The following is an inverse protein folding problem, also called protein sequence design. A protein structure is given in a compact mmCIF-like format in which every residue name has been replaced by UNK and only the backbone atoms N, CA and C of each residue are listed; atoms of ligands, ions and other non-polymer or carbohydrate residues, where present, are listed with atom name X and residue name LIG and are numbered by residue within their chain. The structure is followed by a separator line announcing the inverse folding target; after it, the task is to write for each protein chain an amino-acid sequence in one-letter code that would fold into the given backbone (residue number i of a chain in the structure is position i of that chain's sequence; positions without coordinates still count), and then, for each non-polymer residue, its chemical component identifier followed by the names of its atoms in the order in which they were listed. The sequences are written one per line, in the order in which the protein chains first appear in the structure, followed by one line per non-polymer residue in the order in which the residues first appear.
data_IF_808203658017
#
_entry.id   IF_808203658017
#
_cell.length_a   1.000
_cell.length_b   1.000
_cell.length_c   1.000
_cell.angle_alpha   90.00
_cell.angle_beta   90.00
_cell.angle_gamma   90.00
#
_symmetry.space_group_name_H-M   'P 1'
#
loop_
_entity.id
_entity.type
_entity.pdbx_description
1 polymer ?
#
# COMPACT_ATOMS: atom_id res chain seq x y z
N UNK A 1 14.88 -9.31 18.26
CA UNK A 1 13.87 -9.49 17.39
C UNK A 1 13.10 -10.80 17.56
N UNK A 2 13.96 -11.80 17.03
CA UNK A 2 13.32 -13.39 17.14
C UNK A 2 12.75 -13.79 18.10
N UNK A 3 13.17 -13.41 19.78
CA UNK A 3 12.60 -13.72 20.85
C UNK A 3 11.29 -13.08 20.83
N UNK A 4 11.08 -12.15 20.43
CA UNK A 4 9.79 -11.24 20.60
C UNK A 4 8.89 -11.50 20.35
N UNK A 5 8.96 -12.06 18.24
CA UNK A 5 7.81 -12.98 17.91
C UNK A 5 7.73 -14.25 18.53
N UNK A 6 9.19 -15.29 18.98
CA UNK A 6 8.92 -16.10 19.05
C UNK A 6 7.70 -16.15 20.79
N UNK A 7 8.22 -15.44 21.42
CA UNK A 7 7.08 -15.43 22.60
C UNK A 7 6.00 -14.91 22.28
N UNK A 8 5.77 -14.03 21.72
CA UNK A 8 4.50 -13.93 21.23
C UNK A 8 3.74 -14.99 20.31
N UNK A 9 3.95 -15.30 19.53
CA UNK A 9 3.80 -16.79 19.04
C UNK A 9 3.32 -17.92 19.65
N UNK A 10 4.03 -17.98 20.65
CA UNK A 10 4.08 -18.98 21.86
C UNK A 10 2.51 -18.63 23.23
N UNK A 11 2.01 -17.38 23.08
CA UNK A 11 1.43 -16.93 23.70
C UNK A 11 0.46 -17.43 23.17
N UNK A 12 -0.11 -17.28 21.85
CA UNK A 12 -1.29 -17.59 20.98
C UNK A 12 -1.01 -19.03 21.00
N UNK A 13 -0.03 -19.86 20.75
CA UNK A 13 0.34 -21.56 20.44
C UNK A 13 -0.46 -22.31 21.62
N UNK A 14 -0.88 -21.66 22.81
CA UNK A 14 -1.33 -22.21 24.38
C UNK A 14 -2.67 -22.23 23.73
N UNK A 15 -3.54 -21.75 22.72
CA UNK A 15 -4.75 -22.01 22.43
C UNK A 15 -5.01 -23.32 21.97
N UNK A 16 -4.14 -23.78 21.07
CA UNK A 16 -4.04 -24.76 20.40
C UNK A 16 -3.70 -26.09 21.02
N UNK A 17 -3.89 -27.20 20.80
CA UNK A 17 -3.68 -29.05 20.87
C UNK A 17 -2.14 -28.85 20.03
N UNK A 18 -1.04 -29.50 21.54
CA UNK A 18 -0.11 -29.35 20.85
C UNK A 18 0.52 -28.29 20.65
N UNK A 19 0.67 -27.20 21.52
CA UNK A 19 1.34 -26.04 21.16
C UNK A 19 3.06 -26.06 21.19
N UNK A 20 3.72 -25.08 20.69
CA UNK A 20 5.17 -25.08 19.99
C UNK A 20 5.06 -23.84 21.26
N UNK A 21 6.86 -24.16 22.06
CA UNK A 21 7.09 -23.87 22.89
C UNK A 21 7.84 -22.23 22.30
N UNK A 22 8.24 -21.25 22.77
CA UNK A 22 8.98 -20.09 22.39
C UNK A 22 10.21 -20.33 21.99
N UNK A 23 10.96 -21.21 22.75
CA UNK A 23 12.51 -21.75 22.07
C UNK A 23 12.16 -22.32 21.03
N UNK A 24 10.95 -23.72 20.63
CA UNK A 24 10.90 -24.27 19.03
C UNK A 24 10.40 -22.84 18.01
N UNK A 25 9.78 -22.17 18.61
CA UNK A 25 9.61 -21.42 17.94
C UNK A 25 10.74 -20.73 17.06
N UNK A 26 11.89 -20.08 18.35
CA UNK A 26 13.04 -19.51 18.23
C UNK A 26 13.58 -19.77 17.00
N UNK A 27 14.00 -21.13 17.27
CA UNK A 27 14.87 -22.33 16.84
C UNK A 27 14.18 -21.86 14.95
N UNK A 28 13.02 -22.32 14.81
CA UNK A 28 12.48 -21.81 13.69
C UNK A 28 13.03 -20.91 12.65
N UNK A 29 13.20 -19.55 13.57
CA UNK A 29 13.40 -18.03 13.52
C UNK A 29 14.64 -17.97 13.03
N UNK A 30 15.75 -18.76 13.77
CA UNK A 30 17.23 -18.42 14.42
C UNK A 30 18.01 -18.30 12.79
N UNK A 31 18.91 -17.17 12.65
CA UNK A 31 19.13 -17.07 11.43
C UNK A 31 18.80 -17.60 9.89
N UNK A 32 16.91 -17.45 10.18
CA UNK A 32 16.19 -16.90 8.89
C UNK A 32 16.51 -18.93 8.71
N UNK A 33 16.43 -19.50 9.08
CA UNK A 33 16.70 -21.04 8.80
C UNK A 33 15.48 -21.61 8.13
N UNK A 34 14.23 -21.13 8.49
CA UNK A 34 13.13 -21.74 8.39
C UNK A 34 12.31 -21.07 8.05
N UNK A 35 12.18 -19.75 8.67
CA UNK A 35 11.15 -18.90 8.21
C UNK A 35 11.48 -17.47 8.90
N UNK A 36 11.18 -17.11 7.17
CA UNK A 36 11.64 -15.15 7.03
C UNK A 36 10.04 -14.61 7.00
N UNK A 37 9.72 -13.74 8.02
CA UNK A 37 9.13 -13.18 8.50
C UNK A 37 8.97 -12.06 7.03
N UNK A 38 7.52 -11.65 6.38
CA UNK A 38 7.41 -10.25 5.72
C UNK A 38 8.00 -9.61 6.99
N UNK A 39 8.37 -7.50 6.59
CA UNK A 39 8.42 -6.47 7.02
C UNK A 39 7.35 -6.60 8.13
N UNK A 40 6.38 -6.49 7.91
CA UNK A 40 5.24 -6.09 8.57
C UNK A 40 4.70 -7.36 10.36
N UNK A 41 5.32 -8.67 9.91
CA UNK A 41 4.95 -9.49 10.43
C UNK A 41 6.27 -9.03 11.58
N UNK A 42 7.51 -9.22 11.01
CA UNK A 42 8.72 -8.85 11.57
C UNK A 42 8.75 -7.63 12.53
N UNK A 43 8.42 -6.52 12.82
CA UNK A 43 8.00 -5.10 12.99
C UNK A 43 6.78 -5.62 14.42
N UNK A 44 6.26 -5.78 13.33
CA UNK A 44 4.52 -6.15 14.28
C UNK A 44 4.15 -6.79 15.46
N UNK A 45 4.92 -8.12 15.25
CA UNK A 45 4.79 -9.47 15.93
C UNK A 45 5.08 -8.76 17.52
N UNK A 46 4.23 -8.68 18.39
CA UNK A 46 4.78 -8.35 20.07
C UNK A 46 5.21 -7.33 20.17
N UNK A 47 4.96 -6.16 19.46
CA UNK A 47 5.49 -4.93 19.15
C UNK A 47 4.11 -4.41 20.05
N UNK A 48 4.43 -3.74 20.75
CA UNK A 48 3.22 -2.80 21.84
C UNK A 48 3.75 -0.90 21.47
N UNK A 49 4.48 -0.98 21.18
CA UNK A 49 4.85 0.46 20.98
C UNK A 49 4.46 0.98 19.73
N UNK A 50 3.87 0.44 18.44
CA UNK A 50 3.61 0.64 17.66
C UNK A 50 2.22 0.24 16.66
N UNK A 51 1.01 0.71 16.55
CA UNK A 51 -0.03 0.02 15.92
C UNK A 51 0.14 -0.17 14.39
N UNK A 52 0.21 -1.46 14.34
CA UNK A 52 0.75 -1.55 12.68
C UNK A 52 0.09 -2.92 12.16
N UNK A 53 -0.60 -3.23 10.80
CA UNK A 53 -0.65 -4.48 10.23
C UNK A 53 0.32 -5.52 10.24
N UNK A 54 -0.37 -6.61 10.25
CA UNK A 54 0.82 -7.82 9.93
C UNK A 54 0.87 -8.09 8.72
N UNK A 55 -0.09 -7.48 8.02
CA UNK A 55 -0.12 -7.94 6.53
C UNK A 55 0.81 -6.53 5.80
N UNK A 56 1.61 -6.88 4.80
CA UNK A 56 2.36 -5.61 4.15
C UNK A 56 1.52 -5.10 2.91
N UNK A 57 0.69 -5.57 2.24
CA UNK A 57 0.27 -4.97 0.93
C UNK A 57 -1.73 -5.11 1.24
N UNK A 58 -1.79 -4.56 0.76
CA UNK A 58 -3.41 -4.40 0.62
C UNK A 58 -3.82 -4.36 -1.20
N UNK A 59 -4.67 -4.83 -1.55
CA UNK A 59 -5.57 -4.24 -2.75
C UNK A 59 -6.71 -3.64 -2.52
N UNK A 60 -6.98 -2.35 -2.94
CA UNK A 60 -8.14 -1.60 -2.13
C UNK A 60 -8.98 -1.04 -3.90
N UNK A 61 -10.31 -0.73 -4.23
CA UNK A 61 -10.74 -0.07 -4.71
C UNK A 61 -11.25 -1.18 -5.71
N UNK A 62 -11.44 -2.32 -5.37
CA UNK A 62 -12.38 -3.61 -6.04
C UNK A 62 -13.72 -3.36 -6.18
N UNK A 63 -14.63 -2.96 -5.04
CA UNK A 63 -16.16 -2.12 -5.72
C UNK A 63 -16.47 -1.37 -6.84
N UNK A 64 -17.02 -2.23 -7.74
CA UNK A 64 -17.83 -1.69 -8.47
C UNK A 64 -18.13 -0.36 -9.51
N UNK A 65 -17.76 0.47 -8.93
CA UNK A 65 -18.44 1.72 -9.34
C UNK A 65 -16.91 3.12 -8.59
N UNK A 66 -15.94 3.07 -9.51
CA UNK A 66 -14.56 3.49 -9.03
C UNK A 66 -14.61 4.77 -9.39
N UNK A 67 -15.56 5.10 -10.57
CA UNK A 67 -15.95 6.39 -11.58
C UNK A 67 -16.52 7.72 -10.92
N UNK A 68 -16.57 7.64 -10.30
CA UNK A 68 -17.11 8.49 -9.35
C UNK A 68 -16.47 8.73 -8.59
N UNK A 69 -16.55 10.67 -8.46
CA UNK A 69 -15.35 11.62 -7.58
C UNK A 69 -15.56 11.06 -5.72
N UNK A 70 -16.83 10.45 -5.53
CA UNK A 70 -16.79 10.30 -4.15
C UNK A 70 -16.01 8.81 -4.15
N UNK A 71 -16.04 8.03 -5.02
CA UNK A 71 -15.37 7.33 -4.90
C UNK A 71 -14.10 6.54 -4.48
N UNK A 72 -13.39 8.26 -5.71
CA UNK A 72 -12.17 8.17 -5.98
C UNK A 72 -11.69 8.44 -4.60
N UNK A 73 -12.24 9.62 -3.72
CA UNK A 73 -12.13 9.83 -2.41
C UNK A 73 -12.40 9.14 -1.34
N UNK A 74 -13.34 8.01 -1.70
CA UNK A 74 -13.26 6.98 -0.49
C UNK A 74 -11.73 6.27 -0.86
N UNK A 75 -11.72 5.59 -1.74
CA UNK A 75 -10.30 4.80 -1.92
C UNK A 75 -9.20 5.51 -1.72
N UNK A 76 -8.84 6.71 -1.75
CA UNK A 76 -8.15 7.44 -1.18
C UNK A 76 -7.35 7.77 0.20
N UNK A 77 -8.76 7.70 1.08
CA UNK A 77 -9.15 7.57 2.55
C UNK A 77 -8.45 6.14 2.72
N UNK A 78 -8.99 4.95 2.38
CA UNK A 78 -8.97 3.64 2.87
C UNK A 78 -7.14 3.29 2.59
N UNK A 79 -6.55 3.99 0.99
CA UNK A 79 -5.31 3.78 0.93
C UNK A 79 -4.58 4.62 2.48
N UNK A 80 -4.94 5.98 2.52
CA UNK A 80 -4.59 6.67 4.18
C UNK A 80 -4.86 5.50 5.35
N UNK A 81 -5.54 4.72 5.32
CA UNK A 81 -5.89 4.34 6.59
C UNK A 81 -5.09 3.07 6.72
N UNK A 82 -4.91 2.54 5.51
CA UNK A 82 -3.97 1.12 5.73
C UNK A 82 -2.23 1.58 5.54
N UNK A 83 -1.97 2.57 4.89
CA UNK A 83 -0.50 3.25 5.08
C UNK A 83 -0.16 3.69 6.74
N UNK A 84 -1.22 4.41 7.04
CA UNK A 84 -1.06 4.96 8.42
C UNK A 84 -0.58 3.31 9.55
N UNK A 85 -1.36 2.53 8.97
CA UNK A 85 -0.39 1.11 9.81
C UNK A 85 0.56 0.00 8.98
N UNK A 86 1.27 1.42 8.26
CA UNK A 86 2.53 0.31 7.75
C UNK A 86 2.23 -0.34 6.72
N UNK A 87 0.73 -0.57 6.01
CA UNK A 87 0.63 -1.30 4.96
C UNK A 87 0.94 -0.25 3.46
N UNK A 88 1.62 -1.32 2.24
CA UNK A 88 1.63 -1.05 1.32
C UNK A 88 0.42 -0.94 0.15
N UNK A 89 -0.10 -0.24 -0.54
CA UNK A 89 -1.59 -0.10 -1.14
C UNK A 89 -1.09 -0.11 -2.84
N UNK A 90 -1.97 -0.91 -3.08
CA UNK A 90 -2.31 -1.01 -4.54
C UNK A 90 -3.58 -0.70 -5.25
N UNK A 91 -4.02 -0.10 -6.32
CA UNK A 91 -5.06 -0.50 -6.87
C UNK A 91 -5.69 0.30 -8.18
N UNK A 92 -5.98 -0.45 -9.03
CA UNK A 92 -6.47 -0.24 -10.77
C UNK A 92 -7.35 1.16 -10.94
N UNK A 93 -6.53 1.58 -11.94
CA UNK A 93 -7.72 2.95 -12.22
C UNK A 93 -7.94 2.94 -14.13
N UNK A 94 -8.05 1.71 -14.39
CA UNK A 94 -9.21 1.30 -15.59
C UNK A 94 -10.37 1.79 -15.42
N UNK A 95 -10.75 1.84 -13.81
CA UNK A 95 -12.48 1.96 -14.01
C UNK A 95 -12.66 3.83 -14.60
N UNK A 96 -11.89 4.70 -14.16
CA UNK A 96 -11.81 6.14 -14.25
C UNK A 96 -12.26 6.37 -15.88
N UNK A 97 -12.57 6.99 -16.30
CA UNK A 97 -13.18 7.32 -17.73
C UNK A 97 -12.08 8.57 -17.98
N UNK A 98 -11.54 7.78 -19.33
CA UNK A 98 -10.52 8.73 -20.03
C UNK A 98 -11.04 10.14 -20.27
N UNK A 99 -9.50 10.79 -20.19
CA UNK A 99 -9.68 12.07 -20.91
C UNK A 99 -10.76 12.71 -21.89
N UNK A 100 -11.66 13.67 -21.57
CA UNK A 100 -12.36 14.50 -22.59
C UNK A 100 -14.02 13.38 -22.66
N UNK A 101 -13.81 12.52 -21.64
CA UNK A 101 -15.81 11.77 -21.53
C UNK A 101 -16.33 12.46 -21.01
N UNK A 102 -17.61 12.66 -21.53
CA UNK A 102 -18.75 13.49 -20.72
C UNK A 102 -19.32 13.22 -19.45
N UNK A 103 -19.47 14.20 -18.59
CA UNK A 103 -19.62 14.13 -17.26
C UNK A 103 -20.80 14.84 -16.63
N UNK A 104 -21.23 14.60 -15.85
CA UNK A 104 -22.39 15.29 -15.38
C UNK A 104 -22.26 16.46 -14.15
N UNK A 105 -21.22 17.48 -14.85
CA UNK A 105 -20.92 18.26 -13.45
C UNK A 105 -20.61 19.86 -14.82
N UNK A 106 -20.36 20.99 -13.67
CA UNK A 106 -20.19 21.93 -14.82
C UNK A 106 -18.87 22.03 -15.65
N UNK A 107 -18.10 21.05 -15.51
CA UNK A 107 -16.63 20.92 -16.29
C UNK A 107 -17.01 20.02 -17.66
N UNK A 108 -18.09 19.50 -17.90
CA UNK A 108 -18.41 18.84 -18.71
C UNK A 108 -17.87 17.72 -19.91
N UNK A 109 -16.30 17.78 -19.05
CA UNK A 109 -15.58 16.49 -19.86
C UNK A 109 -14.97 16.18 -18.58
N UNK A 110 -14.53 14.68 -18.59
CA UNK A 110 -13.29 14.54 -17.71
C UNK A 110 -11.95 14.90 -18.09
N UNK A 111 -11.06 14.85 -16.68
CA UNK A 111 -9.25 15.30 -16.98
C UNK A 111 -8.33 13.95 -17.38
N UNK A 112 -9.37 13.13 -17.16
CA UNK A 112 -8.56 11.53 -17.25
C UNK A 112 -7.88 11.36 -15.91
N UNK A 113 -7.07 9.94 -15.85
CA UNK A 113 -6.37 9.43 -15.20
C UNK A 113 -5.21 10.22 -14.89
N UNK A 114 -4.68 10.79 -14.92
CA UNK A 114 -3.40 11.59 -14.61
C UNK A 114 -3.75 12.09 -13.35
N UNK A 115 -4.69 13.25 -13.14
CA UNK A 115 -4.95 14.01 -12.22
C UNK A 115 -5.26 12.93 -10.85
N UNK A 116 -5.80 12.23 -10.91
CA UNK A 116 -5.77 11.23 -9.98
C UNK A 116 -5.02 10.07 -9.27
N UNK A 117 -4.01 9.93 -10.31
CA UNK A 117 -2.16 9.32 -10.44
C UNK A 117 -1.98 10.88 -9.25
N UNK A 118 -1.92 11.72 -9.25
CA UNK A 118 -0.65 13.03 -8.51
C UNK A 118 -1.83 12.59 -7.32
N UNK A 119 -2.92 12.76 -7.20
CA UNK A 119 -4.08 12.58 -6.16
C UNK A 119 -3.37 11.41 -5.02
N UNK A 120 -3.36 10.46 -5.89
CA UNK A 120 -2.73 9.07 -4.48
C UNK A 120 -1.21 9.42 -4.55
N UNK A 121 -0.33 9.47 -5.65
CA UNK A 121 0.60 9.88 -4.69
C UNK A 121 0.80 11.12 -3.65
N UNK A 122 0.00 11.93 -4.02
CA UNK A 122 0.29 13.22 -2.78
C UNK A 122 0.14 12.47 -1.45
N UNK A 123 -0.88 11.70 -1.82
CA UNK A 123 -1.87 11.40 -0.18
C UNK A 123 -0.60 10.43 0.72
N UNK A 124 0.17 9.61 -0.62
CA UNK A 124 1.37 8.70 -0.35
C UNK A 124 1.93 9.58 0.82
N UNK A 125 2.33 10.75 0.29
CA UNK A 125 3.46 11.22 0.56
C UNK A 125 3.04 12.18 2.23
N UNK A 126 2.14 12.23 2.07
CA UNK A 126 1.57 13.19 3.40
C UNK A 126 1.47 12.03 4.41
N UNK A 127 1.33 10.66 4.32
CA UNK A 127 1.27 9.76 5.18
C UNK A 127 2.85 9.84 5.76
N UNK A 128 3.03 10.07 6.93
CA UNK A 128 4.32 9.32 7.86
C UNK A 128 4.44 7.87 8.25
N UNK A 129 5.36 7.05 8.22
CA UNK A 129 5.02 6.00 8.66
C UNK A 129 6.52 5.70 9.68
N UNK A 130 6.96 6.86 10.22
CA UNK A 130 8.27 6.89 10.98
C UNK A 130 9.48 6.38 10.69
N UNK A 131 9.66 7.82 9.57
CA UNK A 131 10.61 7.15 8.67
C UNK A 131 10.75 6.65 7.15
N UNK A 132 10.27 5.92 7.41
CA UNK A 132 9.19 5.03 6.13
C UNK A 132 8.18 5.53 5.33
N UNK A 133 8.58 5.70 4.39
CA UNK A 133 7.50 6.48 3.00
C UNK A 133 6.31 5.27 2.34
N UNK A 134 5.36 5.79 2.46
CA UNK A 134 4.05 5.14 1.79
C UNK A 134 4.44 4.46 0.72
N UNK A 135 4.00 2.91 0.37
CA UNK A 135 4.15 2.58 -0.94
C UNK A 135 3.10 2.10 -1.61
N UNK A 136 2.51 2.94 -2.35
CA UNK A 136 1.40 3.10 -3.77
C UNK A 136 2.11 2.10 -4.78
N UNK A 137 1.26 1.13 -5.16
CA UNK A 137 1.09 1.13 -7.07
C UNK A 137 0.28 1.07 -7.16
N UNK A 138 0.06 1.91 -8.42
CA UNK A 138 -1.18 1.84 -9.67
C UNK A 138 -1.06 1.17 -10.72
N UNK A 139 -2.22 0.58 -11.21
CA UNK A 139 -2.41 -0.65 -12.45
C UNK A 139 -3.43 0.82 -13.42
N UNK A 140 -3.25 0.29 -14.54
CA UNK A 140 -4.17 0.54 -15.94
C UNK A 140 -3.99 -0.89 -16.83
N UNK A 141 -5.13 -0.73 -17.37
CA UNK A 141 -4.96 -1.75 -17.97
C UNK A 141 -4.51 -1.16 -19.80
N UNK A 142 -3.96 -1.43 -20.47
CA UNK A 142 -3.76 -1.24 -21.72
C UNK A 142 -4.12 -0.93 -22.59
N UNK A 143 -5.46 -1.39 -22.72
CA UNK A 143 -7.13 -0.96 -23.66
C UNK A 143 -7.05 0.29 -23.47
N UNK A 144 -6.74 1.15 -22.43
CA UNK A 144 -7.30 2.12 -21.45
C UNK A 144 -6.60 3.35 -22.93
N UNK A 145 -7.71 4.36 -22.75
CA UNK A 145 -7.38 5.35 -24.41
C UNK A 145 -6.25 6.71 -23.35
N UNK A 146 -6.50 6.19 -21.92
CA UNK A 146 -5.30 7.27 -21.28
C UNK A 146 -4.23 6.61 -20.79
N UNK A 147 -3.92 4.76 -21.59
CA UNK A 147 -2.70 4.45 -21.21
C UNK A 147 -1.30 5.09 -21.34
N UNK A 148 -0.82 5.61 -22.62
CA UNK A 148 -0.18 6.30 -22.78
C UNK A 148 0.25 6.84 -21.71
N UNK A 149 -0.75 8.43 -21.59
CA UNK A 149 -0.58 9.34 -20.84
C UNK A 149 -0.21 8.83 -19.00
N UNK A 150 -0.58 7.54 -18.83
CA UNK A 150 -0.43 7.13 -17.66
C UNK A 150 1.45 6.54 -17.95
N UNK A 151 1.72 6.08 -18.64
CA UNK A 151 3.05 5.72 -19.00
C UNK A 151 3.88 7.15 -18.77
N UNK A 152 3.50 8.02 -19.57
CA UNK A 152 4.66 9.30 -19.77
C UNK A 152 4.17 9.76 -18.40
N UNK A 153 3.33 9.78 -17.71
CA UNK A 153 3.45 10.61 -16.41
C UNK A 153 4.13 10.84 -15.32
N UNK A 154 5.44 9.78 -15.84
CA UNK A 154 6.50 9.78 -14.32
C UNK A 154 7.63 10.49 -15.37
N UNK A 155 7.31 10.58 -16.43
CA UNK A 155 8.70 11.05 -16.95
C UNK A 155 8.28 12.22 -16.85
N UNK A 156 6.93 13.39 -17.23
CA UNK A 156 7.04 14.38 -16.83
C UNK A 156 7.51 15.12 -15.58
N UNK A 157 6.82 14.10 -14.30
CA UNK A 157 7.46 14.37 -13.12
C UNK A 157 8.68 14.55 -13.05
N UNK A 158 9.34 14.12 -13.62
CA UNK A 158 10.90 13.81 -13.50
C UNK A 158 11.85 15.41 -13.84
N UNK A 159 11.08 16.24 -14.12
CA UNK A 159 11.01 17.50 -15.06
C UNK A 159 11.15 18.51 -14.12
N UNK A 160 10.46 18.12 -12.75
CA UNK A 160 9.56 19.20 -11.77
C UNK A 160 9.74 18.65 -10.29
N UNK A 161 9.29 17.19 -10.28
CA UNK A 161 9.81 16.78 -9.61
C UNK A 161 10.76 16.11 -9.32
N UNK A 162 12.30 16.91 -8.67
CA UNK A 162 13.24 15.98 -7.80
C UNK A 162 13.03 15.18 -6.73
N UNK A 163 12.25 13.81 -7.38
CA UNK A 163 11.98 12.17 -6.22
C UNK A 163 13.32 12.53 -5.93
N UNK A 164 13.46 12.42 -4.75
CA UNK A 164 14.66 11.78 -4.48
C UNK A 164 15.04 10.40 -4.66
N UNK A 165 15.52 9.44 -5.90
CA UNK A 165 15.03 8.20 -6.22
C UNK A 165 17.18 7.90 -5.99
N UNK A 166 17.12 8.64 -4.67
CA UNK A 166 19.09 8.02 -4.70
C UNK A 166 19.22 6.79 -3.49
N UNK A 167 18.58 5.68 -4.28
CA UNK A 167 18.80 4.58 -2.93
C UNK A 167 19.86 5.06 -1.90
N UNK A 168 19.79 5.46 -0.83
CA UNK A 168 20.91 5.54 0.25
C UNK A 168 21.36 3.76 0.55
N UNK A 169 22.96 3.87 -0.32
CA UNK A 169 23.38 2.88 0.07
C UNK A 169 23.59 2.66 1.86
#
# INVERSE_FOLDING_TARGET
MHWRIANEIARIEGKYPNPLSAKEVYELLDHFRYIVPAGSPMTGIGNSHQVASLSNCFVVGLDGDADSYGAIMRIDEEQVQLMKRRGGVGHDLSHIRPKGSPVNNSALTSTGLVPFMERYSNSTREVAQDGRRGALMLSVSIKHPDSEAFIDAKTVSYTHLTLPTTPYV
#
